data_IF_097073273805
#
_entry.id   IF_097073273805
#
_cell.length_a   1.000
_cell.length_b   1.000
_cell.length_c   1.000
_cell.angle_alpha   90.00
_cell.angle_beta   90.00
_cell.angle_gamma   90.00
#
_symmetry.space_group_name_H-M   'P 1'
#
loop_
_entity.id
_entity.type
_entity.pdbx_description
1 polymer ?
#
# COMPACT_ATOMS: atom_id res chain seq x y z
N UNK A 1 26.59 7.39 9.72
CA UNK A 1 25.55 6.85 10.10
C UNK A 1 24.71 6.85 9.21
N UNK A 2 23.87 5.78 9.06
CA UNK A 2 23.04 5.22 7.44
C UNK A 2 21.77 5.37 8.20
N UNK A 3 20.66 5.83 7.16
CA UNK A 3 18.91 5.82 7.58
C UNK A 3 19.00 4.49 8.20
N UNK A 4 19.07 3.14 7.37
CA UNK A 4 19.24 1.90 8.07
C UNK A 4 19.33 1.54 9.64
N UNK A 5 20.57 2.02 9.90
CA UNK A 5 20.93 2.38 11.38
C UNK A 5 20.05 3.06 12.43
N UNK A 6 19.87 3.96 11.73
CA UNK A 6 18.35 5.09 12.63
C UNK A 6 16.86 4.01 12.73
N UNK A 7 16.73 3.41 11.77
CA UNK A 7 15.40 2.28 11.67
C UNK A 7 15.50 0.89 12.67
N UNK A 8 16.90 1.24 12.62
CA UNK A 8 17.24 -0.80 13.53
C UNK A 8 17.28 0.14 14.71
N UNK A 9 17.93 1.30 15.20
CA UNK A 9 17.71 1.45 16.31
C UNK A 9 16.19 2.09 17.12
N UNK A 10 16.21 2.95 16.37
CA UNK A 10 14.21 3.02 16.86
C UNK A 10 13.43 1.64 17.36
N UNK A 11 14.00 1.02 16.41
CA UNK A 11 12.95 0.07 16.10
C UNK A 11 13.36 -1.32 17.64
N UNK A 12 14.38 -1.20 17.84
CA UNK A 12 15.35 -1.68 19.40
C UNK A 12 14.73 -1.34 20.73
N UNK A 13 14.56 0.13 20.40
CA UNK A 13 13.88 1.24 21.25
C UNK A 13 12.64 0.46 22.02
N UNK A 14 11.93 0.09 20.95
CA UNK A 14 10.56 0.01 21.10
C UNK A 14 10.12 -1.31 22.01
N UNK A 15 10.85 -2.69 21.46
CA UNK A 15 10.23 -3.64 21.71
C UNK A 15 11.18 -4.45 22.85
N UNK A 16 11.55 -3.44 24.21
CA UNK A 16 11.98 -3.79 25.16
C UNK A 16 10.96 -4.38 26.04
N UNK A 17 11.36 -4.64 27.17
CA UNK A 17 10.50 -5.24 28.10
C UNK A 17 9.37 -3.67 28.70
N UNK A 18 10.37 -2.92 28.15
CA UNK A 18 9.86 -1.34 29.94
C UNK A 18 8.54 -1.42 28.24
N UNK A 19 8.89 -0.97 27.41
CA UNK A 19 8.23 -0.84 25.65
C UNK A 19 6.92 -1.95 25.51
N UNK A 20 6.74 -2.90 26.48
CA UNK A 20 5.85 -3.94 26.25
C UNK A 20 5.01 -3.75 27.62
N UNK A 21 4.88 -2.97 28.73
CA UNK A 21 4.53 -2.88 29.78
C UNK A 21 3.71 -1.77 29.13
N UNK A 22 4.60 -0.71 28.73
CA UNK A 22 4.05 1.05 27.94
C UNK A 22 2.49 0.26 26.89
N UNK A 23 3.11 -0.22 25.73
CA UNK A 23 1.81 -0.71 24.86
C UNK A 23 0.85 -1.49 25.89
N UNK A 24 1.10 -2.44 26.70
CA UNK A 24 -0.61 -2.92 27.45
C UNK A 24 -1.01 -1.68 28.10
N UNK A 25 -0.28 -1.20 28.61
CA UNK A 25 -1.33 -0.18 29.44
C UNK A 25 -1.88 0.89 28.33
N UNK A 26 -1.29 1.23 27.28
CA UNK A 26 -1.78 1.92 26.06
C UNK A 26 -2.98 1.15 25.65
N UNK A 27 -3.24 -0.03 25.09
CA UNK A 27 -4.33 -0.51 24.65
C UNK A 27 -5.61 -0.68 25.93
N UNK A 28 -5.16 -0.64 27.02
CA UNK A 28 -6.20 -0.85 27.93
C UNK A 28 -6.73 0.75 28.15
N UNK A 29 -6.34 1.78 27.70
CA UNK A 29 -6.40 3.08 28.04
C UNK A 29 -7.60 3.66 26.64
N UNK A 30 -6.75 3.17 25.91
CA UNK A 30 -7.49 3.66 24.16
C UNK A 30 -8.50 2.82 23.55
N UNK A 31 -9.69 3.21 22.74
CA UNK A 31 -10.93 2.39 22.21
C UNK A 31 -9.77 1.39 21.59
N UNK A 32 -10.86 0.22 21.05
CA UNK A 32 -10.63 -0.53 19.92
C UNK A 32 -10.28 0.79 18.53
N UNK A 33 -9.50 0.16 17.56
CA UNK A 33 -9.75 0.46 16.62
C UNK A 33 -10.55 0.46 15.39
N UNK A 34 -11.46 1.50 15.71
CA UNK A 34 -12.79 1.21 14.43
C UNK A 34 -12.11 1.15 13.08
N UNK A 35 -12.65 -0.45 12.33
CA UNK A 35 -12.54 -0.10 10.86
C UNK A 35 -13.63 0.77 10.78
N UNK A 36 -13.32 2.05 10.38
CA UNK A 36 -14.71 2.94 9.32
C UNK A 36 -14.68 2.35 7.70
N UNK A 37 -14.95 1.35 7.84
CA UNK A 37 -15.71 1.07 6.40
C UNK A 37 -16.82 0.61 6.12
N UNK A 38 -17.91 0.47 7.31
CA UNK A 38 -19.27 0.85 6.91
C UNK A 38 -19.94 1.64 6.45
N UNK A 39 -19.23 3.12 6.30
CA UNK A 39 -19.51 4.08 5.76
C UNK A 39 -20.56 4.11 3.92
N UNK A 40 -21.87 3.67 4.35
CA UNK A 40 -22.38 3.71 2.76
C UNK A 40 -22.65 5.23 2.86
N UNK A 41 -22.52 5.66 1.83
CA UNK A 41 -22.03 6.70 1.09
C UNK A 41 -23.96 7.63 1.10
N UNK A 42 -24.27 7.76 2.28
CA UNK A 42 -25.39 8.86 2.16
C UNK A 42 -25.52 10.01 3.35
N UNK A 43 -25.72 10.81 2.87
CA UNK A 43 -26.03 12.82 3.22
C UNK A 43 -27.10 12.61 4.35
N UNK A 44 -27.34 11.81 5.23
CA UNK A 44 -27.92 11.58 5.88
C UNK A 44 -27.37 12.22 7.35
N UNK A 45 -27.36 13.37 8.39
CA UNK A 45 -26.58 13.49 9.71
C UNK A 45 -27.28 12.73 10.76
N UNK A 46 -26.83 11.08 11.09
CA UNK A 46 -27.26 10.11 12.24
C UNK A 46 -26.03 10.83 13.84
N UNK A 47 -26.78 10.92 14.57
CA UNK A 47 -25.79 11.01 15.94
C UNK A 47 -25.08 9.76 15.94
N UNK A 48 -23.90 10.64 16.40
CA UNK A 48 -22.60 8.96 16.07
C UNK A 48 -22.56 8.58 17.95
N UNK A 49 -23.52 7.73 18.25
CA UNK A 49 -23.59 6.84 19.20
C UNK A 49 -22.51 6.26 19.46
N UNK A 50 -21.23 6.50 20.16
CA UNK A 50 -19.87 6.83 20.21
C UNK A 50 -19.73 5.38 21.62
N UNK A 51 -20.51 4.29 20.87
CA UNK A 51 -19.87 2.70 21.49
C UNK A 51 -19.03 2.54 21.64
N UNK A 52 -17.78 2.86 22.82
CA UNK A 52 -16.50 2.90 22.92
C UNK A 52 -16.18 1.58 22.96
N UNK A 53 -15.79 0.48 21.54
CA UNK A 53 -14.96 -0.76 21.66
C UNK A 53 -14.17 -0.76 22.47
N UNK A 54 -14.33 -1.64 23.38
CA UNK A 54 -13.08 -2.18 24.25
C UNK A 54 -12.52 -3.49 23.76
N UNK A 55 -11.29 -3.16 23.78
CA UNK A 55 -10.40 -4.72 23.69
C UNK A 55 -10.79 -5.54 24.52
N UNK A 56 -11.02 -6.91 24.39
CA UNK A 56 -10.70 -8.08 25.13
C UNK A 56 -9.41 -8.40 26.07
N UNK A 57 -9.18 -8.54 26.97
CA UNK A 57 -8.39 -9.03 27.61
C UNK A 57 -6.84 -10.13 27.34
N UNK A 58 -8.09 -11.04 26.37
CA UNK A 58 -7.93 -12.23 25.83
C UNK A 58 -6.92 -11.53 23.92
N UNK A 59 -7.46 -10.29 23.86
CA UNK A 59 -7.07 -10.16 22.78
C UNK A 59 -5.72 -8.99 22.88
N UNK A 60 -5.53 -8.64 24.12
CA UNK A 60 -4.39 -7.59 24.24
C UNK A 60 -3.35 -8.52 25.16
N UNK A 61 -3.55 -9.50 25.32
CA UNK A 61 -2.73 -10.85 25.94
C UNK A 61 -1.66 -11.13 24.78
N UNK A 62 -2.79 -11.71 23.76
CA UNK A 62 -2.63 -12.16 22.18
C UNK A 62 -1.56 -11.22 21.74
N UNK A 63 -1.76 -9.90 21.57
CA UNK A 63 -1.04 -8.41 21.07
C UNK A 63 0.45 -8.38 21.44
N UNK A 64 0.76 -8.70 22.73
CA UNK A 64 1.82 -8.34 23.58
C UNK A 64 2.61 -9.07 23.19
N UNK A 65 2.07 -10.69 23.68
CA UNK A 65 2.85 -11.88 23.40
C UNK A 65 3.61 -11.65 21.82
N UNK A 66 2.37 -11.58 20.73
CA UNK A 66 3.41 -11.03 19.49
C UNK A 66 4.44 -9.91 19.66
N UNK A 67 4.30 -8.80 20.22
CA UNK A 67 4.79 -7.48 20.38
C UNK A 67 6.24 -8.23 21.08
N UNK A 68 6.15 -8.84 21.86
CA UNK A 68 7.49 -9.43 22.74
C UNK A 68 7.77 -10.42 21.89
N UNK A 69 7.85 -11.43 20.56
CA UNK A 69 8.25 -11.81 19.83
C UNK A 69 9.45 -10.97 19.33
N UNK A 70 9.43 -9.84 19.07
CA UNK A 70 10.47 -8.87 18.56
C UNK A 70 10.29 -9.44 16.97
N UNK A 71 11.29 -8.62 16.26
CA UNK A 71 11.94 -9.17 14.55
C UNK A 71 12.27 -10.21 14.74
N UNK A 72 12.37 -11.63 15.52
CA UNK A 72 13.19 -12.63 15.49
C UNK A 72 11.66 -13.44 14.90
N UNK A 73 10.68 -12.70 15.29
CA UNK A 73 9.40 -13.61 13.91
C UNK A 73 8.95 -13.27 12.69
N UNK A 74 9.92 -11.81 12.69
CA UNK A 74 9.48 -11.35 11.32
C UNK A 74 9.49 -12.63 10.41
N UNK A 75 9.03 -12.70 8.98
CA UNK A 75 9.39 -13.87 7.72
C UNK A 75 10.18 -12.64 7.01
N UNK A 76 11.12 -13.93 7.06
CA UNK A 76 12.21 -13.66 5.49
C UNK A 76 11.65 -12.51 4.27
N UNK A 77 12.31 -11.71 4.13
CA UNK A 77 12.15 -10.73 2.56
C UNK A 77 11.79 -11.42 1.31
N UNK A 78 10.82 -11.83 0.59
CA UNK A 78 10.43 -12.45 -0.45
C UNK A 78 11.71 -11.53 -1.16
N UNK A 79 12.81 -11.97 -2.03
CA UNK A 79 13.14 -11.17 -3.18
C UNK A 79 13.01 -11.96 -4.40
N UNK A 80 11.98 -11.33 -5.09
CA UNK A 80 11.64 -11.61 -6.68
C UNK A 80 12.98 -11.93 -7.09
N UNK A 81 13.27 -13.02 -8.41
CA UNK A 81 14.35 -13.02 -9.79
C UNK A 81 13.28 -12.16 -10.61
N UNK A 82 14.77 -11.38 -11.11
CA UNK A 82 14.00 -10.53 -12.70
C UNK A 82 14.34 -11.45 -14.02
N UNK A 83 13.44 -11.36 -15.24
CA UNK A 83 12.23 -10.94 -14.80
C UNK A 83 10.95 -12.08 -13.75
N UNK A 84 10.51 -11.06 -13.72
CA UNK A 84 9.27 -11.54 -12.30
C UNK A 84 8.36 -12.77 -13.06
N UNK A 85 8.61 -13.66 -12.50
CA UNK A 85 8.13 -15.01 -12.86
C UNK A 85 6.96 -15.79 -11.73
N UNK A 86 6.07 -16.12 -12.60
CA UNK A 86 4.55 -17.13 -11.17
C UNK A 86 5.51 -18.28 -10.87
N UNK A 87 5.19 -18.09 -9.32
CA UNK A 87 5.82 -19.21 -8.53
C UNK A 87 5.02 -20.30 -7.86
N UNK A 88 5.19 -21.22 -8.02
CA UNK A 88 4.45 -22.63 -7.61
C UNK A 88 4.41 -22.65 -6.26
N UNK A 89 2.88 -22.58 -5.76
CA UNK A 89 2.63 -22.87 -4.03
C UNK A 89 2.56 -21.51 -3.12
N UNK A 90 3.03 -20.24 -4.36
CA UNK A 90 3.08 -18.60 -3.71
C UNK A 90 1.90 -17.81 -4.12
N UNK A 91 1.23 -16.73 -3.38
CA UNK A 91 0.09 -16.09 -4.26
C UNK A 91 1.07 -14.82 -4.93
N UNK A 92 0.51 -15.04 -6.83
CA UNK A 92 0.68 -14.28 -7.90
C UNK A 92 -0.11 -13.39 -7.93
N UNK A 93 0.59 -12.31 -8.11
CA UNK A 93 -0.42 -10.64 -8.07
C UNK A 93 0.36 -10.48 -9.62
N UNK A 94 -0.55 -10.20 -10.45
CA UNK A 94 -0.73 -9.33 -11.26
C UNK A 94 -1.39 -7.94 -11.58
N UNK A 95 -0.95 -7.00 -11.12
CA UNK A 95 -1.17 -5.75 -11.50
C UNK A 95 -1.18 -5.02 -12.74
N UNK A 96 -2.02 -4.31 -12.81
CA UNK A 96 -1.96 -3.34 -14.17
C UNK A 96 -2.32 -2.09 -13.92
N UNK A 97 -2.22 -1.11 -14.89
CA UNK A 97 -3.03 0.32 -14.44
C UNK A 97 -3.16 0.44 -15.84
N UNK A 98 -4.51 1.22 -15.96
CA UNK A 98 -4.75 1.73 -17.70
C UNK A 98 -3.98 2.69 -18.03
N UNK A 99 -3.85 2.06 -19.38
CA UNK A 99 -2.37 3.09 -20.23
C UNK A 99 -2.76 4.17 -20.45
N UNK A 100 -1.68 5.35 -19.78
CA UNK A 100 -2.53 6.73 -20.03
C UNK A 100 -2.02 6.93 -22.03
N UNK A 101 -2.65 7.80 -22.33
CA UNK A 101 -2.77 8.14 -23.89
C UNK A 101 -1.38 9.17 -23.62
N UNK A 102 -0.63 9.14 -24.50
CA UNK A 102 0.54 9.25 -24.77
C UNK A 102 0.88 11.06 -24.91
N UNK A 103 -0.43 11.55 -25.34
CA UNK A 103 -0.68 12.64 -26.29
C UNK A 103 -1.24 13.51 -25.46
N UNK A 104 -1.27 13.03 -24.23
CA UNK A 104 -1.90 14.42 -23.14
C UNK A 104 -0.66 14.35 -21.98
N UNK A 105 -0.90 15.34 -21.35
CA UNK A 105 -0.11 15.58 -19.92
C UNK A 105 -1.29 15.08 -18.84
N UNK A 106 -1.17 14.00 -18.41
CA UNK A 106 -2.08 13.30 -17.00
C UNK A 106 -1.72 14.39 -16.03
N UNK A 107 -3.40 14.75 -15.76
CA UNK A 107 -3.73 15.72 -14.61
C UNK A 107 -4.06 14.57 -13.42
N UNK A 108 -3.65 15.29 -12.16
CA UNK A 108 -3.99 14.57 -10.66
C UNK A 108 -5.34 13.76 -10.70
N UNK A 109 -6.18 13.79 -11.61
CA UNK A 109 -7.14 12.89 -11.40
C UNK A 109 -6.62 11.56 -12.33
N UNK A 110 -5.84 11.57 -13.33
CA UNK A 110 -5.30 10.75 -13.98
C UNK A 110 -4.79 9.41 -13.41
N UNK A 111 -3.87 10.00 -12.62
CA UNK A 111 -2.96 9.79 -11.68
C UNK A 111 -3.19 8.88 -10.42
N UNK A 112 -4.13 9.51 -9.84
CA UNK A 112 -5.29 8.93 -8.55
C UNK A 112 -5.98 8.02 -8.65
N UNK A 113 -6.28 8.21 -10.20
CA UNK A 113 -7.10 7.11 -10.23
C UNK A 113 -6.79 5.99 -11.21
N UNK A 114 -5.80 5.71 -11.53
CA UNK A 114 -4.95 4.76 -12.34
C UNK A 114 -3.32 4.29 -11.70
N UNK A 115 -2.59 5.18 -11.86
CA UNK A 115 -1.06 4.95 -11.43
C UNK A 115 -1.10 4.88 -9.73
N UNK A 116 -1.82 5.61 -9.31
CA UNK A 116 -1.17 5.77 -7.66
C UNK A 116 -1.54 4.97 -7.25
N UNK A 117 -3.08 4.40 -7.17
CA UNK A 117 -3.41 3.52 -6.63
C UNK A 117 -3.31 2.19 -7.01
N UNK A 118 -2.72 1.80 -8.12
CA UNK A 118 -1.97 0.95 -8.69
C UNK A 118 -0.88 0.61 -7.83
N UNK A 119 0.31 1.45 -7.89
CA UNK A 119 1.36 1.78 -7.20
C UNK A 119 1.17 1.18 -5.68
N UNK A 120 0.24 1.94 -4.75
CA UNK A 120 -0.06 2.10 -3.26
C UNK A 120 -0.28 0.23 -3.44
N UNK A 121 -1.49 -0.10 -4.05
CA UNK A 121 -1.59 -1.49 -4.03
C UNK A 121 -0.74 -2.64 -3.77
N UNK A 122 0.41 -2.50 -5.05
CA UNK A 122 1.33 -3.21 -5.70
C UNK A 122 2.39 -3.05 -4.12
N UNK A 123 2.74 -2.36 -3.55
CA UNK A 123 3.89 -1.69 -2.59
C UNK A 123 3.19 -2.65 -1.23
N UNK A 124 1.66 -2.79 -1.26
CA UNK A 124 1.28 -3.33 -0.07
C UNK A 124 1.32 -4.70 -0.83
N UNK A 125 1.18 -5.82 -1.65
CA UNK A 125 1.49 -6.84 -1.92
C UNK A 125 2.89 -7.59 -1.80
N UNK A 126 3.62 -6.10 -2.27
CA UNK A 126 5.31 -6.70 -1.83
C UNK A 126 5.30 -6.63 -0.37
N UNK A 127 5.26 -6.07 0.63
CA UNK A 127 5.00 -5.94 2.33
C UNK A 127 4.57 -7.63 2.39
N UNK A 128 3.18 -7.54 1.74
CA UNK A 128 3.01 -9.22 2.22
C UNK A 128 3.65 -10.19 1.84
N UNK A 129 5.07 -10.35 1.23
CA UNK A 129 5.59 -11.18 0.57
C UNK A 129 4.70 -11.68 -0.70
N UNK A 130 3.75 -11.00 -0.95
CA UNK A 130 2.97 -11.93 -2.38
C UNK A 130 3.92 -11.27 -3.49
N UNK A 131 4.52 -12.46 -4.44
CA UNK A 131 4.87 -12.53 -6.12
C UNK A 131 4.13 -11.91 -6.55
N UNK A 132 4.89 -10.55 -6.75
CA UNK A 132 4.06 -9.06 -7.59
C UNK A 132 4.35 -8.86 -8.63
N UNK A 133 3.59 -8.29 -9.55
CA UNK A 133 4.59 -7.81 -10.98
C UNK A 133 3.36 -6.72 -11.04
N UNK A 134 4.05 -5.00 -11.09
CA UNK A 134 3.08 -4.02 -11.30
C UNK A 134 3.19 -3.86 -13.00
N UNK A 135 2.95 -3.71 -13.60
CA UNK A 135 3.09 -3.04 -15.24
C UNK A 135 2.13 -1.86 -16.00
N UNK A 136 2.34 -1.25 -16.56
CA UNK A 136 2.07 0.07 -17.21
C UNK A 136 2.38 0.61 -18.46
N UNK A 137 2.35 1.48 -19.20
CA UNK A 137 2.97 1.89 -20.17
C UNK A 137 2.14 3.40 -20.75
N UNK A 138 2.57 3.48 -22.28
CA UNK A 138 1.70 4.29 -22.62
C UNK A 138 0.81 4.07 -23.82
N UNK A 139 -0.64 4.52 -23.89
CA UNK A 139 -1.22 3.95 -25.38
C UNK A 139 -0.72 5.36 -26.06
N UNK A 140 -0.21 4.92 -27.25
CA UNK A 140 0.06 5.36 -28.04
C UNK A 140 -0.42 5.85 -29.57
N UNK A 141 -1.29 4.61 -29.66
CA UNK A 141 -2.17 4.56 -31.58
C UNK A 141 -3.06 5.22 -31.42
N UNK A 142 -3.66 5.52 -32.87
CA UNK A 142 -4.80 5.91 -32.79
C UNK A 142 -5.19 7.53 -33.17
N UNK A 143 -6.73 7.91 -33.99
CA UNK A 143 -6.65 8.93 -34.85
C UNK A 143 -6.12 10.43 -33.71
N UNK A 144 -6.15 10.43 -32.12
CA UNK A 144 -5.57 11.17 -31.68
C UNK A 144 -4.78 11.69 -31.97
N UNK A 145 -3.40 10.80 -31.88
CA UNK A 145 -1.83 10.97 -32.06
C UNK A 145 -1.72 11.22 -33.62
N UNK A 146 -2.39 10.80 -34.72
CA UNK A 146 -2.09 11.38 -36.02
C UNK A 146 -2.53 12.80 -35.92
N UNK A 147 -3.85 12.83 -35.45
CA UNK A 147 -4.18 14.54 -35.69
C UNK A 147 -2.76 15.58 -34.66
N UNK A 148 -2.82 15.41 -33.55
CA UNK A 148 -1.66 15.80 -32.90
C UNK A 148 -0.52 15.80 -33.62
N UNK A 149 0.18 15.43 -34.11
CA UNK A 149 1.42 14.79 -35.07
C UNK A 149 1.10 16.35 -35.69
N UNK A 150 0.23 15.76 -36.68
CA UNK A 150 -0.13 16.94 -37.81
C UNK A 150 0.21 18.27 -37.44
N UNK A 151 -0.41 18.63 -36.44
CA UNK A 151 -0.46 19.88 -35.61
C UNK A 151 0.53 20.70 -35.19
N UNK A 152 1.41 19.31 -34.87
CA UNK A 152 2.97 19.64 -34.20
C UNK A 152 4.13 19.96 -35.39
N UNK A 153 3.67 19.01 -36.42
CA UNK A 153 4.38 18.97 -37.56
C UNK A 153 5.52 18.15 -37.75
N UNK A 154 4.87 16.93 -36.46
CA UNK A 154 5.49 16.07 -36.04
C UNK A 154 5.22 14.64 -37.12
N UNK A 155 5.87 13.62 -37.22
CA UNK A 155 5.00 12.12 -37.39
C UNK A 155 4.69 11.50 -36.38
N UNK A 156 3.82 10.64 -36.20
CA UNK A 156 3.04 9.62 -34.70
C UNK A 156 4.80 9.38 -34.03
N UNK A 157 5.67 8.64 -34.29
CA UNK A 157 6.80 8.08 -34.28
C UNK A 157 7.11 9.11 -33.52
N UNK A 158 7.61 10.36 -33.41
CA UNK A 158 7.67 11.38 -33.08
C UNK A 158 7.18 12.03 -31.51
N UNK A 159 5.86 12.03 -31.81
CA UNK A 159 5.28 12.78 -30.79
C UNK A 159 4.91 11.52 -29.59
N UNK A 160 4.94 10.30 -30.05
CA UNK A 160 4.50 9.09 -28.79
C UNK A 160 6.59 8.72 -28.09
#
# INVERSE_FOLDING_TARGET
MNLKEYCRKAVESVWTPKGLLELKAYLQKHPAPSLAFEKSATNEAKEEESSQQHLSDVEIEAIAEIWSRGSASLPSPWQPQHPILPVEGMKNVLITSALPYVNNVPHLGNIIGCVLSADTFARYCRLRNWNTLYICGTDEYGTATETKAMEEGLTPQQIC
#
